data_IF_124174840422
#
_entry.id   IF_124174840422
#
_cell.length_a   1.000
_cell.length_b   1.000
_cell.length_c   1.000
_cell.angle_alpha   90.00
_cell.angle_beta   90.00
_cell.angle_gamma   90.00
#
_symmetry.space_group_name_H-M   'P 1'
#
loop_
_entity.id
_entity.type
_entity.pdbx_description
1 polymer ?
#
# COMPACT_ATOMS: atom_id res chain seq x y z
N UNK A 1 18.54 6.47 13.08
CA UNK A 1 18.38 6.94 14.38
C UNK A 1 18.09 8.23 13.46
N UNK A 2 16.61 8.62 14.20
CA UNK A 2 15.87 9.95 13.52
C UNK A 2 16.41 11.16 14.64
N UNK A 3 17.08 12.45 14.14
CA UNK A 3 17.65 13.15 14.43
C UNK A 3 16.35 13.97 15.87
N UNK A 4 16.23 13.98 17.22
CA UNK A 4 15.36 14.55 17.82
C UNK A 4 14.73 15.77 17.66
N UNK A 5 15.60 16.54 17.16
CA UNK A 5 16.44 18.04 17.12
C UNK A 5 15.63 18.51 16.03
N UNK A 6 15.13 18.09 14.84
CA UNK A 6 14.24 18.35 13.86
C UNK A 6 12.85 18.90 14.15
N UNK A 7 12.85 20.46 14.61
CA UNK A 7 11.59 20.80 14.25
C UNK A 7 10.78 20.96 12.91
N UNK A 8 9.77 19.57 13.00
CA UNK A 8 9.14 19.47 11.64
C UNK A 8 7.98 19.98 11.82
N UNK A 9 7.56 20.74 12.47
CA UNK A 9 6.56 22.29 12.37
C UNK A 9 7.25 23.44 11.60
N UNK A 10 8.26 23.76 11.97
CA UNK A 10 8.82 24.56 11.40
C UNK A 10 9.42 24.31 9.94
N UNK A 11 9.82 23.47 10.02
CA UNK A 11 10.56 23.07 8.67
C UNK A 11 8.96 22.90 7.52
N UNK A 12 8.01 22.53 7.97
CA UNK A 12 6.70 22.62 7.48
C UNK A 12 6.51 23.98 6.69
N UNK A 13 6.45 24.87 8.16
CA UNK A 13 5.56 26.13 7.73
C UNK A 13 6.89 26.39 7.01
N UNK A 14 8.01 26.85 6.85
CA UNK A 14 9.05 27.08 6.24
C UNK A 14 8.98 26.80 4.68
N UNK A 15 8.67 25.25 4.37
CA UNK A 15 8.31 25.03 2.91
C UNK A 15 6.94 25.56 2.74
N UNK A 16 5.95 25.79 3.26
CA UNK A 16 4.66 26.21 3.12
C UNK A 16 3.81 27.28 3.48
N UNK A 17 4.60 28.62 3.47
CA UNK A 17 4.44 30.08 4.33
C UNK A 17 3.14 30.17 3.78
N UNK A 18 2.10 30.02 3.23
CA UNK A 18 1.23 30.15 2.51
C UNK A 18 -0.20 28.97 3.08
N UNK A 19 0.33 28.43 3.68
CA UNK A 19 -0.32 26.70 3.61
C UNK A 19 -1.47 27.39 5.20
N UNK A 20 -2.39 27.61 5.31
CA UNK A 20 -3.92 27.72 6.09
C UNK A 20 -4.06 26.25 7.29
N UNK A 21 -3.27 25.22 6.76
CA UNK A 21 -3.01 24.26 7.42
C UNK A 21 -2.68 24.19 8.85
N UNK A 22 -3.66 23.72 9.67
CA UNK A 22 -3.34 23.79 11.47
C UNK A 22 -2.68 22.43 11.71
N UNK A 23 -1.41 22.71 11.85
CA UNK A 23 -0.81 21.77 12.31
C UNK A 23 -1.20 21.35 13.72
N UNK A 24 -1.34 19.99 14.20
CA UNK A 24 -1.35 19.62 15.32
C UNK A 24 -0.20 19.75 16.48
N UNK A 25 -0.78 20.77 17.84
CA UNK A 25 -0.27 20.93 18.73
C UNK A 25 0.76 19.80 18.95
N UNK A 26 2.18 20.15 19.36
CA UNK A 26 2.65 18.65 19.86
C UNK A 26 2.46 17.72 21.26
N UNK A 27 1.68 18.41 21.93
CA UNK A 27 1.01 17.62 23.06
C UNK A 27 -0.26 16.75 22.71
N UNK A 28 -0.96 17.24 21.43
CA UNK A 28 -2.31 16.52 21.09
C UNK A 28 -1.95 14.76 20.79
N UNK A 29 -1.78 13.70 22.11
CA UNK A 29 -1.66 12.98 21.84
C UNK A 29 -2.90 12.40 21.96
N UNK A 30 -2.70 11.18 20.54
CA UNK A 30 -4.17 10.65 20.56
C UNK A 30 -4.84 10.02 21.93
N UNK A 31 -6.11 9.80 22.17
CA UNK A 31 -6.37 9.26 23.43
C UNK A 31 -6.99 7.54 22.78
N UNK A 32 -7.19 7.44 21.46
CA UNK A 32 -7.25 6.12 21.13
C UNK A 32 -6.35 5.55 19.89
N UNK A 33 -5.71 4.74 19.73
CA UNK A 33 -4.91 4.14 18.44
C UNK A 33 -6.27 2.66 18.06
N UNK A 34 -6.35 3.10 16.80
CA UNK A 34 -7.01 2.03 16.09
C UNK A 34 -5.67 1.29 15.16
N UNK A 35 -5.50 0.12 15.01
CA UNK A 35 -4.76 -0.76 14.10
C UNK A 35 -5.71 -1.35 13.50
N UNK A 36 -5.78 -1.54 11.90
CA UNK A 36 -6.25 -2.11 11.33
C UNK A 36 -5.49 -2.83 10.37
N UNK A 37 -5.73 -4.19 9.77
CA UNK A 37 -5.33 -5.31 9.30
C UNK A 37 -6.37 -5.32 7.75
N UNK A 38 -5.22 -5.97 7.11
CA UNK A 38 -6.24 -6.81 5.54
C UNK A 38 -8.42 -6.71 6.09
N UNK A 39 -8.36 -7.94 7.01
CA UNK A 39 -9.56 -8.07 7.39
C UNK A 39 -10.46 -7.09 7.41
N UNK A 40 -10.21 -6.25 7.97
CA UNK A 40 -11.13 -4.97 8.03
C UNK A 40 -11.69 -4.32 6.52
N UNK A 41 -10.47 -4.39 5.60
CA UNK A 41 -11.24 -3.92 4.30
C UNK A 41 -12.23 -5.24 3.67
N UNK A 42 -12.08 -6.63 4.11
CA UNK A 42 -12.72 -7.69 3.52
C UNK A 42 -13.76 -7.14 3.05
N UNK A 43 -15.14 -6.97 3.78
CA UNK A 43 -16.24 -6.49 3.68
C UNK A 43 -17.11 -6.21 1.82
N UNK A 44 -15.71 -4.85 2.19
CA UNK A 44 -15.76 -3.77 0.76
C UNK A 44 -14.88 -4.66 -0.32
N UNK A 45 -15.15 -5.54 0.20
CA UNK A 45 -14.48 -6.41 -1.40
C UNK A 45 -13.14 -6.69 -1.75
N UNK A 46 -12.30 -6.07 -1.14
CA UNK A 46 -10.72 -6.44 -1.07
C UNK A 46 -10.22 -7.53 -0.58
N UNK A 47 -9.42 -8.55 -1.48
CA UNK A 47 -9.59 -10.02 -1.00
C UNK A 47 -8.36 -9.62 0.24
N UNK A 48 -8.60 -10.75 0.62
CA UNK A 48 -7.68 -11.17 2.22
C UNK A 48 -6.17 -11.94 1.11
N UNK A 49 -4.68 -11.78 2.12
CA UNK A 49 -3.89 -11.99 1.83
C UNK A 49 -3.65 -13.42 0.98
N UNK A 50 -4.39 -14.37 1.67
CA UNK A 50 -4.16 -16.03 1.31
C UNK A 50 -5.49 -16.03 -0.14
N UNK A 51 -5.98 -14.99 -0.82
CA UNK A 51 -7.07 -14.86 -1.78
C UNK A 51 -6.02 -14.54 -2.73
N UNK A 52 -5.17 -13.45 -2.96
CA UNK A 52 -4.65 -12.86 -3.72
C UNK A 52 -3.46 -13.74 -4.89
N UNK A 53 -2.92 -14.79 -4.33
CA UNK A 53 -2.47 -15.70 -5.65
C UNK A 53 -3.37 -16.35 -6.05
N UNK A 54 -4.54 -17.48 -5.18
CA UNK A 54 -5.44 -17.99 -6.11
C UNK A 54 -5.77 -17.17 -7.47
N UNK A 55 -5.86 -15.66 -6.71
CA UNK A 55 -7.05 -15.03 -8.07
C UNK A 55 -6.31 -14.56 -9.27
N UNK A 56 -4.75 -14.95 -9.33
CA UNK A 56 -4.06 -15.27 -10.52
C UNK A 56 -4.11 -16.14 -11.43
N UNK A 57 -4.66 -17.12 -11.19
CA UNK A 57 -5.07 -18.57 -11.15
C UNK A 57 -6.70 -18.51 -11.87
N UNK A 58 -7.62 -17.32 -11.21
CA UNK A 58 -9.02 -17.71 -11.89
C UNK A 58 -8.99 -17.07 -13.39
N UNK A 59 -9.92 -17.91 -14.09
CA UNK A 59 -10.29 -17.15 -15.64
C UNK A 59 -11.26 -16.38 -14.97
N UNK A 60 -11.14 -15.13 -14.51
CA UNK A 60 -12.04 -14.14 -14.81
C UNK A 60 -11.99 -13.15 -15.36
N UNK A 61 -12.65 -11.73 -15.53
CA UNK A 61 -12.55 -10.88 -16.34
C UNK A 61 -11.59 -10.03 -16.28
N UNK A 62 -10.62 -9.84 -15.00
CA UNK A 62 -9.41 -8.88 -15.06
C UNK A 62 -8.29 -8.96 -16.43
N UNK A 63 -8.36 -8.30 -17.32
CA UNK A 63 -7.40 -8.53 -18.29
C UNK A 63 -6.13 -8.46 -18.41
N UNK A 64 -6.00 -7.49 -16.86
CA UNK A 64 -3.98 -7.93 -16.82
C UNK A 64 -3.67 -9.20 -15.99
N UNK A 65 -4.42 -9.82 -15.90
CA UNK A 65 -4.42 -11.53 -16.13
C UNK A 65 -4.33 -12.52 -17.31
N UNK A 66 -4.88 -11.80 -17.98
CA UNK A 66 -4.66 -12.15 -19.64
C UNK A 66 -3.16 -11.77 -20.44
N UNK A 67 -2.66 -10.81 -19.82
CA UNK A 67 -1.49 -10.20 -20.27
C UNK A 67 -0.39 -11.02 -20.40
N UNK A 68 0.88 -10.92 -21.07
CA UNK A 68 2.10 -11.03 -20.99
C UNK A 68 2.57 -11.43 -19.21
N UNK A 69 2.36 -9.90 -18.87
CA UNK A 69 2.83 -10.31 -17.23
C UNK A 69 1.85 -10.76 -16.46
N UNK A 70 0.74 -10.80 -16.53
CA UNK A 70 -0.19 -12.13 -15.66
C UNK A 70 0.51 -13.50 -16.29
N UNK A 71 0.59 -14.09 -17.33
CA UNK A 71 1.51 -15.07 -18.16
C UNK A 71 2.58 -15.50 -17.64
N UNK A 72 3.67 -14.26 -17.44
CA UNK A 72 4.78 -14.50 -16.76
C UNK A 72 4.75 -15.14 -15.31
N UNK A 73 3.86 -14.23 -14.46
CA UNK A 73 4.00 -14.38 -13.10
C UNK A 73 2.97 -16.30 -12.59
N UNK A 74 1.85 -16.24 -13.55
CA UNK A 74 1.91 -17.58 -13.57
C UNK A 74 2.85 -19.11 -13.55
N UNK A 75 3.38 -18.58 -14.48
CA UNK A 75 4.47 -19.75 -15.12
C UNK A 75 5.72 -19.59 -14.09
N UNK A 76 6.22 -18.34 -13.48
CA UNK A 76 7.03 -18.19 -12.03
C UNK A 76 6.76 -19.07 -10.98
N UNK A 77 4.82 -19.02 -10.93
CA UNK A 77 4.60 -19.32 -9.75
C UNK A 77 3.98 -21.08 -10.18
N UNK A 78 4.29 -21.36 -11.16
CA UNK A 78 3.98 -23.13 -11.44
C UNK A 78 5.52 -23.88 -11.79
N UNK A 79 6.77 -23.28 -11.88
CA UNK A 79 7.66 -23.66 -11.66
C UNK A 79 8.05 -23.97 -10.51
N UNK A 80 8.34 -23.02 -9.42
CA UNK A 80 8.98 -22.65 -8.80
C UNK A 80 8.26 -22.86 -7.10
N UNK A 81 7.15 -22.96 -7.33
CA UNK A 81 5.78 -23.18 -6.08
C UNK A 81 4.81 -24.31 -6.29
N UNK A 82 4.42 -25.18 -5.31
CA UNK A 82 3.68 -26.62 -5.59
C UNK A 82 2.37 -26.25 -5.73
N UNK A 83 1.97 -25.49 -6.51
CA UNK A 83 0.47 -24.85 -6.59
C UNK A 83 -0.65 -25.58 -6.60
N UNK A 84 -0.11 -26.75 -7.38
CA UNK A 84 -1.44 -27.97 -7.21
C UNK A 84 -2.14 -28.69 -5.86
N UNK A 85 -1.05 -28.28 -4.94
CA UNK A 85 -1.26 -28.67 -3.27
C UNK A 85 -1.77 -27.54 -2.88
N UNK A 86 -1.03 -26.33 -3.00
CA UNK A 86 -1.40 -25.30 -1.51
C UNK A 86 -0.77 -24.22 -2.30
N UNK A 87 -1.79 -23.60 -2.65
CA UNK A 87 -1.16 -21.54 -3.20
C UNK A 87 -0.02 -21.28 -2.62
N UNK A 88 1.43 -20.44 -2.36
CA UNK A 88 1.85 -19.67 -1.35
C UNK A 88 1.41 -19.11 -1.43
N UNK A 89 2.01 -18.24 -0.17
CA UNK A 89 1.22 -16.99 0.61
C UNK A 89 2.46 -15.87 -0.46
N UNK A 90 1.59 -14.59 -0.08
CA UNK A 90 1.80 -13.20 -1.04
C UNK A 90 3.63 -13.29 -0.48
N UNK A 91 3.81 -12.87 1.04
CA UNK A 91 4.95 -13.02 1.72
C UNK A 91 5.82 -14.25 1.54
N UNK A 92 5.35 -15.32 1.03
CA UNK A 92 6.34 -16.58 0.44
C UNK A 92 7.09 -16.42 -0.86
N UNK A 93 5.83 -15.62 -2.12
CA UNK A 93 6.42 -15.39 -3.09
C UNK A 93 7.51 -14.07 -3.02
N UNK A 94 7.09 -12.98 -1.91
CA UNK A 94 8.00 -11.65 -1.92
C UNK A 94 9.44 -12.48 -1.41
N UNK A 95 9.47 -12.95 -0.70
CA UNK A 95 10.29 -13.51 0.43
C UNK A 95 10.95 -14.17 -0.37
N UNK A 96 10.76 -15.38 -1.24
CA UNK A 96 11.23 -16.50 -2.21
C UNK A 96 12.10 -15.51 -3.41
N UNK A 97 11.53 -14.45 -3.69
CA UNK A 97 12.02 -13.62 -5.34
C UNK A 97 13.31 -12.17 -4.28
N UNK A 98 12.45 -12.37 -3.20
CA UNK A 98 14.08 -11.16 -2.04
C UNK A 98 15.16 -11.89 -1.93
N UNK A 99 15.16 -13.10 -1.14
CA UNK A 99 16.40 -14.16 -0.84
C UNK A 99 17.03 -13.97 -2.09
N UNK A 100 16.87 -14.58 -3.29
CA UNK A 100 17.29 -14.60 -4.91
C UNK A 100 18.01 -13.72 -5.25
N UNK A 101 17.33 -12.04 -4.93
CA UNK A 101 17.84 -10.97 -5.43
C UNK A 101 19.18 -11.01 -4.52
N UNK A 102 19.00 -10.87 -3.07
CA UNK A 102 19.45 -10.28 -2.06
C UNK A 102 20.99 -11.10 -2.05
N UNK A 103 20.90 -12.29 -2.66
CA UNK A 103 22.11 -13.29 -2.67
C UNK A 103 23.04 -13.18 -4.27
N UNK A 104 22.58 -12.31 -5.27
CA UNK A 104 22.34 -12.48 -6.44
C UNK A 104 22.40 -13.97 -6.85
N UNK A 105 21.77 -14.87 -6.87
CA UNK A 105 21.09 -16.30 -6.54
C UNK A 105 20.19 -16.34 -7.63
N UNK A 106 20.97 -17.00 -9.39
CA UNK A 106 19.84 -16.79 -10.21
C UNK A 106 19.09 -18.06 -10.19
N UNK A 107 17.59 -18.44 -10.40
CA UNK A 107 17.20 -19.90 -10.56
C UNK A 107 17.43 -20.52 -11.33
N UNK A 108 17.25 -20.17 -12.63
CA UNK A 108 18.14 -20.46 -13.91
C UNK A 108 18.06 -19.30 -14.75
N UNK A 109 18.75 -19.98 -16.26
CA UNK A 109 19.07 -18.85 -17.23
C UNK A 109 17.54 -17.87 -17.62
N UNK A 110 16.68 -18.47 -17.59
CA UNK A 110 15.13 -17.70 -17.37
C UNK A 110 14.86 -17.07 -16.58
N UNK A 111 14.91 -17.49 -15.31
CA UNK A 111 14.79 -16.94 -13.86
C UNK A 111 16.55 -16.40 -13.18
N UNK A 112 16.88 -15.62 -14.01
CA UNK A 112 18.05 -14.52 -13.66
C UNK A 112 18.05 -13.57 -12.57
N UNK A 113 18.86 -12.96 -11.96
CA UNK A 113 18.63 -11.98 -10.83
C UNK A 113 17.66 -10.58 -11.20
N UNK A 114 18.30 -10.55 -13.22
CA UNK A 114 17.20 -9.01 -13.65
C UNK A 114 16.21 -9.55 -13.80
N UNK A 115 16.04 -10.82 -14.43
CA UNK A 115 14.61 -10.73 -14.33
C UNK A 115 13.96 -11.46 -13.29
N UNK A 116 14.02 -11.65 -11.74
CA UNK A 116 13.47 -11.71 -10.96
C UNK A 116 13.17 -10.00 -10.15
N UNK A 117 13.79 -9.28 -10.39
CA UNK A 117 13.79 -8.42 -10.37
C UNK A 117 12.51 -7.09 -11.00
N UNK A 118 12.70 -7.49 -12.21
CA UNK A 118 11.25 -7.58 -13.14
C UNK A 118 10.02 -7.91 -12.87
N UNK A 119 10.04 -9.34 -12.33
CA UNK A 119 9.35 -9.73 -12.01
C UNK A 119 8.54 -9.32 -10.80
N UNK A 120 9.29 -8.89 -9.33
CA UNK A 120 9.11 -8.30 -8.21
C UNK A 120 8.28 -7.39 -8.86
N UNK A 121 8.63 -6.03 -9.83
CA UNK A 121 8.24 -4.92 -9.97
C UNK A 121 6.82 -5.28 -10.87
N UNK A 122 6.89 -6.26 -11.46
CA UNK A 122 5.41 -6.33 -12.50
C UNK A 122 3.80 -7.29 -11.01
N UNK A 123 4.79 -8.37 -10.83
CA UNK A 123 3.85 -8.88 -9.63
C UNK A 123 3.22 -7.96 -8.26
N UNK A 124 4.19 -6.75 -8.18
CA UNK A 124 3.69 -5.67 -7.60
C UNK A 124 2.30 -4.79 -8.59
N UNK A 125 3.06 -4.51 -9.42
CA UNK A 125 1.82 -3.71 -10.40
C UNK A 125 0.49 -4.99 -10.65
N UNK A 126 0.56 -5.95 -9.95
CA UNK A 126 -0.58 -6.79 -10.76
C UNK A 126 -1.53 -6.86 -9.33
N UNK A 127 -0.42 -6.91 -8.10
CA UNK A 127 -1.09 -6.92 -6.53
C UNK A 127 -1.94 -5.41 -6.87
N UNK A 128 -1.56 -4.19 -6.90
CA UNK A 128 -2.14 -3.44 -6.94
C UNK A 128 -3.49 -3.33 -8.04
N UNK A 129 -3.17 -4.06 -9.32
CA UNK A 129 -4.69 -4.00 -10.08
C UNK A 129 -5.11 -4.86 -9.07
N UNK A 130 -5.11 -6.10 -9.07
CA UNK A 130 -6.26 -6.71 -7.96
C UNK A 130 -7.09 -5.78 -7.00
N UNK A 131 -6.24 -5.00 -6.35
CA UNK A 131 -7.14 -4.61 -4.97
C UNK A 131 -7.56 -3.08 -5.90
N UNK A 132 -7.11 -2.52 -6.51
CA UNK A 132 -7.58 -1.24 -6.83
C UNK A 132 -9.25 -1.33 -8.06
N UNK A 133 -8.90 -2.82 -8.43
CA UNK A 133 -10.13 -3.39 -9.08
C UNK A 133 -11.71 -4.03 -8.44
N UNK A 134 -10.98 -4.03 -7.32
CA UNK A 134 -12.24 -4.54 -6.05
C UNK A 134 -12.31 -3.58 -5.24
N UNK A 135 -11.45 -2.29 -5.51
CA UNK A 135 -11.86 -1.07 -4.33
C UNK A 135 -13.21 -0.36 -4.70
N UNK A 136 -14.21 -0.55 -3.92
CA UNK A 136 -15.79 0.17 -4.14
C UNK A 136 -15.64 1.66 -2.95
N UNK A 137 -16.13 2.40 -3.06
CA UNK A 137 -16.16 3.27 -1.62
C UNK A 137 -16.37 2.52 -0.54
N UNK A 138 -15.56 2.67 0.47
CA UNK A 138 -15.91 2.10 1.64
C UNK A 138 -17.33 2.36 2.48
N UNK A 139 -18.23 1.80 2.86
CA UNK A 139 -19.22 1.88 3.77
C UNK A 139 -18.85 1.78 5.20
N UNK A 140 -17.81 0.89 5.59
CA UNK A 140 -17.24 0.81 6.87
C UNK A 140 -16.16 1.45 7.07
N UNK A 141 -15.71 1.90 6.73
CA UNK A 141 -14.77 2.93 6.85
C UNK A 141 -14.91 4.87 7.13
N UNK A 142 -16.41 4.81 6.14
CA UNK A 142 -16.98 6.34 6.11
C UNK A 142 -18.07 6.12 7.58
N UNK A 143 -18.59 5.33 7.71
CA UNK A 143 -19.42 5.12 9.05
C UNK A 143 -18.53 5.42 10.34
N UNK A 144 -17.26 4.69 10.53
CA UNK A 144 -16.16 4.54 11.33
C UNK A 144 -15.54 6.03 11.64
N UNK A 145 -15.22 7.12 10.26
CA UNK A 145 -14.22 8.71 10.17
C UNK A 145 -15.73 9.51 11.01
N UNK A 146 -16.99 9.10 10.36
CA UNK A 146 -18.28 9.97 10.73
C UNK A 146 -18.69 9.88 12.26
N UNK A 147 -18.55 8.78 13.02
CA UNK A 147 -18.30 8.34 14.41
C UNK A 147 -17.60 9.13 14.97
N UNK A 148 -15.99 8.94 14.68
CA UNK A 148 -15.10 9.46 15.50
C UNK A 148 -15.34 11.36 15.17
N UNK A 149 -15.68 11.64 14.19
CA UNK A 149 -16.18 13.49 13.73
C UNK A 149 -17.36 13.78 14.88
N UNK A 150 -18.24 13.17 15.10
CA UNK A 150 -19.53 13.07 15.54
C UNK A 150 -19.21 12.97 17.20
N UNK A 151 -18.16 12.20 17.77
CA UNK A 151 -17.82 12.03 19.02
C UNK A 151 -16.36 13.18 19.26
N UNK A 152 -16.00 13.69 18.55
CA UNK A 152 -14.72 14.73 18.32
C UNK A 152 -13.33 13.93 19.23
N UNK A 153 -13.50 13.04 18.87
CA UNK A 153 -12.39 12.00 19.09
C UNK A 153 -11.04 12.58 18.64
N UNK A 154 -10.01 12.43 19.75
CA UNK A 154 -8.61 11.92 18.72
C UNK A 154 -8.02 10.93 19.08
N UNK A 155 -7.89 10.78 17.82
CA UNK A 155 -7.63 8.95 17.03
C UNK A 155 -5.87 9.16 16.53
N UNK A 156 -5.68 7.96 16.63
CA UNK A 156 -4.01 7.32 15.82
C UNK A 156 -4.52 6.45 15.03
N UNK A 157 -4.15 6.35 13.71
CA UNK A 157 -4.61 5.19 13.14
C UNK A 157 -3.01 5.05 12.45
N UNK A 158 -3.10 2.99 12.31
CA UNK A 158 -1.88 2.40 12.20
C UNK A 158 -2.60 1.62 11.23
N UNK A 159 -2.31 1.69 9.83
CA UNK A 159 -2.99 0.11 8.72
C UNK A 159 -1.70 -0.23 8.60
N UNK A 160 -1.77 -1.81 8.48
CA UNK A 160 -0.90 -2.56 7.36
C UNK A 160 -1.52 -3.18 6.06
N UNK A 161 -2.47 -2.57 5.60
CA UNK A 161 -3.32 -2.98 4.60
C UNK A 161 -2.54 -1.98 3.27
N UNK A 162 -2.69 -3.11 2.10
CA UNK A 162 -2.37 -1.85 1.37
C UNK A 162 -3.52 -1.55 -0.02
N UNK A 163 -4.69 -1.07 0.51
CA UNK A 163 -5.82 -0.64 0.24
C UNK A 163 -5.65 0.67 0.64
N UNK A 164 -6.40 2.03 -0.01
CA UNK A 164 -6.53 3.56 0.63
C UNK A 164 -7.41 3.56 0.81
N UNK A 165 -8.31 2.50 1.00
CA UNK A 165 -10.09 2.67 1.46
C UNK A 165 -10.38 3.43 2.61
N UNK A 166 -9.61 3.70 3.73
CA UNK A 166 -9.56 4.33 5.17
C UNK A 166 -9.04 5.92 4.70
N UNK A 167 -8.01 6.14 4.29
CA UNK A 167 -7.89 7.21 3.83
C UNK A 167 -8.59 8.01 2.59
N UNK A 168 -9.06 7.62 1.60
CA UNK A 168 -10.53 7.76 0.78
C UNK A 168 -11.78 8.47 1.80
N UNK A 169 -11.91 7.65 2.86
CA UNK A 169 -13.00 7.89 3.78
C UNK A 169 -12.68 8.88 4.21
N UNK A 170 -11.54 9.31 4.66
CA UNK A 170 -11.24 10.08 5.66
C UNK A 170 -11.50 11.52 4.49
N UNK A 171 -10.82 11.60 3.29
CA UNK A 171 -11.34 12.75 2.69
C UNK A 171 -12.48 13.27 2.35
N UNK A 172 -13.46 11.87 2.50
CA UNK A 172 -14.88 12.33 2.04
C UNK A 172 -15.23 12.60 3.65
N UNK A 173 -15.55 12.45 4.66
CA UNK A 173 -15.64 13.45 5.87
C UNK A 173 -15.17 14.77 6.42
N UNK A 174 -14.08 14.25 5.81
CA UNK A 174 -12.91 15.53 6.58
C UNK A 174 -12.19 16.78 5.34
N UNK A 175 -13.18 17.71 4.72
CA UNK A 175 -12.97 18.11 3.64
C UNK A 175 -11.73 19.31 4.03
N UNK A 176 -11.77 19.88 5.08
CA UNK A 176 -10.40 20.72 5.47
C UNK A 176 -9.39 19.94 6.41
N UNK A 177 -8.74 18.79 6.57
CA UNK A 177 -7.81 18.52 7.21
C UNK A 177 -6.87 17.72 6.19
N UNK A 178 -5.75 17.66 6.67
CA UNK A 178 -4.47 16.78 5.69
C UNK A 178 -4.33 15.54 6.79
N UNK A 179 -4.38 14.10 6.10
CA UNK A 179 -3.59 13.09 7.03
C UNK A 179 -2.10 13.40 7.12
N UNK A 180 -1.51 13.07 7.93
CA UNK A 180 -0.24 12.88 8.57
C UNK A 180 0.12 11.33 8.77
N UNK A 181 0.74 11.24 7.70
CA UNK A 181 1.82 9.68 8.01
C UNK A 181 2.45 9.26 8.79
N UNK A 182 3.21 10.29 9.59
CA UNK A 182 4.44 10.59 10.38
C UNK A 182 5.32 10.22 9.74
N UNK A 183 5.37 9.74 8.49
CA UNK A 183 6.73 9.53 7.73
C UNK A 183 7.51 10.50 7.52
N UNK A 184 8.48 10.83 7.65
CA UNK A 184 9.49 12.07 7.01
C UNK A 184 9.65 11.48 5.39
N UNK A 185 9.46 11.96 4.44
CA UNK A 185 9.67 11.86 3.29
C UNK A 185 10.64 12.79 3.07
N UNK A 186 11.95 12.49 3.27
CA UNK A 186 13.31 13.35 3.15
C UNK A 186 13.19 13.46 1.62
N UNK A 187 13.03 12.82 0.93
CA UNK A 187 12.97 12.59 -0.63
C UNK A 187 12.10 13.27 -1.63
N UNK A 188 11.67 13.77 -0.87
CA UNK A 188 10.12 14.63 -1.23
C UNK A 188 10.90 15.76 -1.88
N UNK A 189 11.79 16.21 -2.90
CA UNK A 189 11.96 17.22 -3.43
C UNK A 189 10.84 17.58 -4.31
N UNK A 190 10.30 18.83 -4.14
CA UNK A 190 9.07 19.38 -4.45
C UNK A 190 9.96 20.07 -5.94
N UNK A 191 9.52 19.14 -7.17
CA UNK A 191 9.74 19.93 -8.27
C UNK A 191 8.26 20.10 -8.99
N UNK A 192 8.33 21.82 -9.44
CA UNK A 192 7.20 22.03 -9.81
C UNK A 192 6.67 21.78 -10.97
N UNK A 193 7.00 20.61 -11.56
CA UNK A 193 7.36 19.87 -12.79
C UNK A 193 6.44 18.49 -12.73
N UNK A 194 6.67 18.09 -11.53
CA UNK A 194 5.58 16.52 -11.40
C UNK A 194 4.13 17.17 -11.53
N UNK A 195 3.62 16.84 -13.06
CA UNK A 195 2.34 17.03 -13.31
C UNK A 195 1.30 15.31 -12.74
N UNK A 196 2.53 14.45 -12.55
CA UNK A 196 2.12 12.82 -11.97
C UNK A 196 2.86 12.36 -10.87
N UNK A 197 2.41 12.21 -9.88
CA UNK A 197 2.77 11.08 -8.44
C UNK A 197 2.75 10.04 -8.95
N UNK A 198 4.63 9.58 -9.24
CA UNK A 198 4.01 8.22 -9.32
C UNK A 198 5.15 7.47 -8.14
N UNK A 199 3.73 7.08 -7.79
CA UNK A 199 3.52 6.63 -5.91
C UNK A 199 4.12 5.17 -6.27
N UNK A 200 5.49 5.03 -6.92
CA UNK A 200 6.00 3.23 -7.23
C UNK A 200 6.83 3.52 -6.68
N UNK A 201 7.63 4.16 -5.82
CA UNK A 201 9.05 3.80 -5.46
C UNK A 201 8.67 3.66 -3.62
N UNK A 202 8.59 2.63 -3.37
CA UNK A 202 9.16 1.67 -2.42
C UNK A 202 9.25 0.39 -2.72
#
# INVERSE_FOLDING_TARGET
MVNPNIDYIESFKKAYPDSNIILPEQNDKPENVFIFGAGTSYPDGIPIQSEIIPLLFQRGDLQILKSEIGKKIREFLGENFSINSQFPTLEEVFGFIDFHINNDYSLSRKWAVTELIKLKTDLTKILHYIISSKTEKSVCFREFWQSIKDNNQKIGVITTNYDTLIDEAFDLIYDDYLIDYCIDLINFRYSKDIEAFDWWIV
#
